data_IF_887153586175
#
_entry.id   IF_887153586175
#
_cell.length_a   1.000
_cell.length_b   1.000
_cell.length_c   1.000
_cell.angle_alpha   90.00
_cell.angle_beta   90.00
_cell.angle_gamma   90.00
#
_symmetry.space_group_name_H-M   'P 1'
#
loop_
_entity.id
_entity.type
_entity.pdbx_description
1 polymer ?
#
# COMPACT_ATOMS: atom_id res chain seq x y z
N UNK A 1 23.66 -53.81 6.89
CA UNK A 1 23.34 -53.56 5.31
C UNK A 1 24.51 -52.52 4.63
N UNK A 2 24.58 -53.03 3.44
CA UNK A 2 25.43 -52.19 3.28
C UNK A 2 25.28 -51.26 2.41
N UNK A 3 25.51 -49.83 1.52
CA UNK A 3 24.82 -49.36 0.57
C UNK A 3 25.52 -49.70 -0.39
N UNK A 4 25.42 -49.60 -1.54
CA UNK A 4 26.18 -49.92 -2.63
C UNK A 4 26.63 -48.92 -2.95
N UNK A 5 27.99 -48.76 -3.29
CA UNK A 5 29.29 -47.44 -3.63
C UNK A 5 28.60 -46.34 -4.57
N UNK A 6 27.50 -46.14 -5.42
CA UNK A 6 26.67 -45.55 -6.00
C UNK A 6 25.72 -44.65 -4.92
N UNK A 7 25.28 -45.60 -4.18
CA UNK A 7 24.26 -44.94 -3.46
C UNK A 7 24.67 -44.16 -2.71
N UNK A 8 25.90 -44.65 -1.61
CA UNK A 8 27.08 -43.68 -0.93
C UNK A 8 27.34 -42.72 -1.39
N UNK A 9 27.90 -42.69 -2.65
CA UNK A 9 28.51 -41.13 -3.47
C UNK A 9 27.04 -40.43 -3.94
N UNK A 10 25.92 -40.85 -4.04
CA UNK A 10 25.07 -39.73 -4.05
C UNK A 10 24.15 -39.53 -2.99
N UNK A 11 24.33 -40.02 -1.70
CA UNK A 11 24.34 -39.94 -0.57
C UNK A 11 25.00 -38.66 -0.05
N UNK A 12 26.54 -38.78 -0.17
CA UNK A 12 27.44 -37.46 0.25
C UNK A 12 27.42 -36.42 -1.06
N UNK A 13 26.94 -36.48 -1.86
CA UNK A 13 26.49 -35.17 -2.96
C UNK A 13 25.26 -34.49 -2.63
N UNK A 14 24.46 -35.57 -2.33
CA UNK A 14 22.92 -35.17 -1.52
C UNK A 14 23.26 -34.06 -0.31
N UNK A 15 24.33 -34.92 0.81
CA UNK A 15 24.56 -33.83 2.04
C UNK A 15 25.08 -32.56 1.88
N UNK A 16 26.20 -32.73 0.62
CA UNK A 16 26.65 -31.73 0.09
C UNK A 16 25.78 -30.68 0.20
N UNK A 17 25.04 -30.80 -1.26
CA UNK A 17 24.03 -29.64 -1.67
C UNK A 17 23.58 -29.05 -0.31
N UNK A 18 23.02 -30.04 0.81
CA UNK A 18 22.04 -29.63 1.87
C UNK A 18 22.88 -28.89 3.14
N UNK A 19 23.85 -28.82 3.14
CA UNK A 19 25.05 -28.16 4.36
C UNK A 19 25.04 -26.91 3.29
N UNK A 20 25.60 -26.67 2.04
CA UNK A 20 25.41 -25.63 0.97
C UNK A 20 24.71 -24.77 1.71
N UNK A 21 23.68 -25.14 1.10
CA UNK A 21 22.07 -24.59 1.50
C UNK A 21 21.78 -23.63 2.59
N UNK A 22 22.26 -24.70 3.55
CA UNK A 22 22.15 -24.38 5.22
C UNK A 22 23.24 -23.26 5.42
N UNK A 23 24.52 -23.42 4.66
CA UNK A 23 25.26 -22.28 5.11
C UNK A 23 24.86 -20.93 4.25
N UNK A 24 24.78 -21.00 3.22
CA UNK A 24 24.02 -19.76 2.48
C UNK A 24 22.65 -19.12 3.52
N UNK A 25 21.72 -20.02 3.58
CA UNK A 25 20.75 -19.67 4.72
C UNK A 25 21.37 -18.70 5.99
N UNK A 26 22.17 -19.36 6.79
CA UNK A 26 23.27 -18.74 7.78
C UNK A 26 23.31 -17.41 7.59
N UNK A 27 24.27 -16.96 6.30
CA UNK A 27 24.97 -16.25 5.93
C UNK A 27 23.47 -15.18 5.44
N UNK A 28 22.67 -15.52 4.82
CA UNK A 28 21.47 -14.20 4.41
C UNK A 28 20.97 -13.85 6.06
N UNK A 29 20.56 -15.11 6.61
CA UNK A 29 19.94 -14.45 8.27
C UNK A 29 21.14 -13.68 9.04
N UNK A 30 22.42 -13.84 8.93
CA UNK A 30 23.15 -13.36 9.73
C UNK A 30 23.13 -11.43 8.90
N UNK A 31 23.69 -11.51 7.87
CA UNK A 31 23.48 -10.06 6.98
C UNK A 31 21.88 -9.53 6.75
N UNK A 32 21.07 -9.89 6.96
CA UNK A 32 19.47 -9.53 7.15
C UNK A 32 19.67 -9.03 8.28
N UNK A 33 20.09 -9.86 9.75
CA UNK A 33 20.26 -9.04 10.97
C UNK A 33 21.10 -8.07 11.11
N UNK A 34 21.87 -7.95 10.26
CA UNK A 34 22.91 -7.31 10.47
C UNK A 34 22.55 -5.65 9.34
N UNK A 35 21.83 -5.99 8.82
CA UNK A 35 21.16 -4.95 8.29
C UNK A 35 20.18 -4.20 9.00
N UNK A 36 19.30 -4.71 9.77
CA UNK A 36 18.08 -4.62 10.76
C UNK A 36 18.60 -3.75 12.21
N UNK A 37 19.96 -4.06 12.59
CA UNK A 37 19.90 -3.58 14.11
C UNK A 37 21.28 -2.48 13.83
N UNK A 38 21.60 -1.79 12.67
CA UNK A 38 22.20 -0.69 12.54
C UNK A 38 21.79 0.46 11.66
N UNK A 39 20.22 0.43 11.33
CA UNK A 39 20.16 1.85 10.98
C UNK A 39 19.52 2.29 12.79
N UNK A 40 19.93 3.17 13.74
CA UNK A 40 19.57 3.63 14.77
C UNK A 40 17.43 3.76 13.66
N UNK A 41 16.35 3.47 14.03
CA UNK A 41 15.41 4.35 13.75
C UNK A 41 15.90 6.07 13.95
N UNK A 42 15.75 6.82 13.49
CA UNK A 42 16.31 7.92 13.38
C UNK A 42 14.37 8.56 14.93
N UNK A 43 14.41 7.89 16.04
CA UNK A 43 13.93 8.91 16.96
C UNK A 43 13.88 10.07 16.54
N UNK A 44 13.33 10.99 15.94
CA UNK A 44 13.29 12.17 15.86
C UNK A 44 13.80 12.99 17.31
N UNK A 45 14.94 13.30 17.66
CA UNK A 45 15.16 14.23 18.61
C UNK A 45 14.72 15.25 18.48
N UNK A 46 13.06 15.40 18.07
CA UNK A 46 12.32 16.51 18.33
C UNK A 46 12.45 17.29 19.77
N UNK A 47 13.24 18.34 19.83
CA UNK A 47 12.99 19.09 21.00
C UNK A 47 11.44 18.64 21.05
N UNK A 48 11.07 18.85 22.49
CA UNK A 48 10.26 18.74 23.77
C UNK A 48 9.05 19.58 23.23
N UNK A 49 8.36 19.06 21.71
CA UNK A 49 7.60 20.46 21.15
C UNK A 49 6.19 20.24 22.10
N UNK A 50 5.90 18.87 22.97
CA UNK A 50 4.69 18.97 24.04
C UNK A 50 5.14 20.02 25.18
N UNK A 51 6.40 20.45 25.29
CA UNK A 51 6.49 21.08 26.57
C UNK A 51 5.97 22.59 26.49
N UNK A 52 6.20 22.97 25.35
CA UNK A 52 5.70 24.50 24.99
C UNK A 52 4.73 23.93 24.00
N UNK A 53 3.37 23.06 23.50
CA UNK A 53 2.40 23.11 22.71
C UNK A 53 1.39 23.17 24.00
N UNK A 54 0.70 24.35 23.93
CA UNK A 54 -0.66 24.73 24.90
C UNK A 54 -1.31 23.65 23.68
N UNK A 55 -2.00 22.75 24.68
CA UNK A 55 -2.92 21.75 24.17
C UNK A 55 -4.26 22.24 24.45
N UNK A 56 -4.20 23.75 25.01
CA UNK A 56 -5.45 24.38 24.67
C UNK A 56 -5.73 25.14 23.47
N UNK A 57 -4.84 25.16 23.10
CA UNK A 57 -5.04 26.20 21.70
C UNK A 57 -5.56 24.98 20.39
N UNK A 58 -6.85 25.28 19.84
CA UNK A 58 -6.71 24.20 18.97
C UNK A 58 -6.03 24.65 17.88
N UNK A 59 -5.66 25.63 18.03
CA UNK A 59 -4.96 25.72 16.22
C UNK A 59 -3.37 24.42 16.13
N UNK A 60 -3.05 24.09 17.25
CA UNK A 60 -1.75 22.82 17.33
C UNK A 60 -2.55 21.40 16.91
N UNK A 61 -3.98 21.23 16.90
CA UNK A 61 -4.51 19.93 16.59
C UNK A 61 -4.80 19.91 14.49
N UNK A 62 -3.73 19.21 14.13
CA UNK A 62 -3.76 18.70 13.06
C UNK A 62 -4.79 17.10 12.58
N UNK A 63 -5.85 17.48 11.85
CA UNK A 63 -6.68 15.99 11.66
C UNK A 63 -6.56 15.65 10.75
N UNK A 64 -6.43 15.18 9.57
CA UNK A 64 -6.43 14.28 8.41
C UNK A 64 -7.52 13.37 8.59
N UNK A 65 -8.14 12.57 7.05
CA UNK A 65 -8.85 11.76 6.67
C UNK A 65 -8.06 10.83 5.78
N UNK A 66 -7.92 9.70 5.96
CA UNK A 66 -7.49 8.27 5.51
C UNK A 66 -8.45 7.60 4.77
N UNK A 67 -8.75 7.01 3.73
CA UNK A 67 -10.16 6.51 2.99
C UNK A 67 -8.90 5.39 2.25
N UNK A 68 -9.16 4.44 2.31
CA UNK A 68 -8.94 2.80 1.31
C UNK A 68 -10.61 2.26 1.16
N UNK A 69 -9.93 1.59 -0.08
CA UNK A 69 -10.78 0.30 -1.07
C UNK A 69 -12.17 1.37 -1.29
N UNK A 70 -11.94 2.67 -2.13
CA UNK A 70 -12.92 3.39 -3.38
C UNK A 70 -12.81 2.04 -4.31
N UNK A 71 -13.92 1.19 -3.94
CA UNK A 71 -14.23 0.33 -5.05
C UNK A 71 -15.44 0.99 -6.08
N UNK A 72 -14.54 2.30 -7.04
CA UNK A 72 -15.57 2.78 -8.15
C UNK A 72 -15.61 1.90 -9.02
N UNK A 73 -16.52 1.52 -9.62
CA UNK A 73 -16.53 0.73 -10.70
C UNK A 73 -17.76 1.55 -12.38
N UNK A 74 -17.03 1.82 -13.06
CA UNK A 74 -17.85 2.22 -14.33
C UNK A 74 -19.38 2.02 -14.64
N UNK A 75 -19.43 0.35 -14.39
CA UNK A 75 -20.76 -0.06 -14.41
C UNK A 75 -21.40 -0.65 -13.59
N UNK A 76 -20.95 -0.36 -12.58
CA UNK A 76 -21.58 -0.31 -10.80
C UNK A 76 -22.98 0.57 -10.57
N UNK A 77 -23.26 0.38 -9.53
CA UNK A 77 -24.64 1.01 -9.42
C UNK A 77 -23.87 2.48 -9.01
N UNK A 78 -24.69 2.95 -9.90
CA UNK A 78 -24.76 4.68 -10.19
C UNK A 78 -24.34 5.34 -8.82
N UNK A 79 -25.48 5.06 -7.79
CA UNK A 79 -25.30 5.47 -6.71
C UNK A 79 -23.66 5.70 -5.79
N UNK A 80 -22.96 4.83 -6.60
CA UNK A 80 -21.51 4.57 -6.02
C UNK A 80 -20.70 5.80 -5.80
N UNK A 81 -21.00 6.18 -7.63
CA UNK A 81 -20.17 7.69 -7.96
C UNK A 81 -21.09 8.75 -7.27
N UNK A 82 -21.97 8.54 -6.99
CA UNK A 82 -22.85 9.76 -6.87
C UNK A 82 -22.11 9.81 -4.89
N UNK A 83 -22.20 8.54 -3.94
CA UNK A 83 -21.92 8.70 -2.63
C UNK A 83 -20.48 9.00 -2.82
N UNK A 84 -19.45 9.18 -3.36
CA UNK A 84 -18.37 9.08 -3.62
C UNK A 84 -17.77 11.36 -3.96
N UNK A 85 -18.81 11.78 -5.24
CA UNK A 85 -19.33 13.03 -5.42
C UNK A 85 -19.06 13.52 -3.89
N UNK A 86 -20.56 13.15 -3.59
CA UNK A 86 -21.17 13.64 -2.33
C UNK A 86 -20.18 14.09 -1.32
N UNK A 87 -19.30 12.73 -0.74
CA UNK A 87 -18.16 12.72 0.24
C UNK A 87 -17.37 13.52 -0.13
N UNK A 88 -17.00 13.85 -1.63
CA UNK A 88 -16.14 15.35 -1.72
C UNK A 88 -16.19 16.39 -1.42
N UNK A 89 -17.66 16.49 -1.70
CA UNK A 89 -18.51 18.04 -1.90
C UNK A 89 -19.24 18.67 -0.50
N UNK A 90 -20.01 17.52 -0.13
CA UNK A 90 -20.74 17.83 1.19
C UNK A 90 -19.83 17.62 2.69
N UNK A 91 -19.11 16.71 2.61
CA UNK A 91 -18.67 16.35 3.49
C UNK A 91 -17.06 16.94 3.61
N UNK A 92 -16.47 16.37 2.82
CA UNK A 92 -14.92 17.05 2.79
C UNK A 92 -15.09 18.76 2.75
N UNK A 93 -15.32 18.81 1.91
CA UNK A 93 -15.32 20.97 1.27
C UNK A 93 -16.31 21.31 2.40
N UNK A 94 -17.64 20.61 2.87
CA UNK A 94 -18.16 21.81 3.73
C UNK A 94 -18.36 21.29 5.02
N UNK A 95 -18.45 20.31 5.60
CA UNK A 95 -18.71 19.77 6.96
C UNK A 95 -17.51 19.60 7.69
N UNK A 96 -16.53 18.86 7.35
CA UNK A 96 -15.06 18.22 7.50
C UNK A 96 -14.23 19.57 7.65
N UNK A 97 -13.43 19.84 6.38
CA UNK A 97 -12.69 20.58 5.64
C UNK A 97 -11.55 19.63 6.31
N UNK A 98 -10.98 18.45 6.38
CA UNK A 98 -9.72 18.32 6.85
C UNK A 98 -8.31 19.04 6.35
N UNK A 99 -7.45 19.00 6.94
CA UNK A 99 -6.07 19.77 6.31
C UNK A 99 -5.91 19.11 5.24
N UNK A 100 -6.23 17.29 4.80
CA UNK A 100 -5.52 16.26 4.13
C UNK A 100 -6.09 15.21 4.41
N UNK A 101 -6.33 15.01 2.91
CA UNK A 101 -6.61 13.23 2.73
C UNK A 101 -6.15 12.39 1.94
N UNK A 102 -5.84 11.17 2.75
CA UNK A 102 -4.72 10.24 2.16
C UNK A 102 -5.52 9.44 1.40
N UNK A 103 -5.81 8.84 0.36
CA UNK A 103 -6.40 7.84 -0.46
C UNK A 103 -5.15 6.66 -0.33
N UNK A 104 -5.55 5.54 0.68
CA UNK A 104 -4.50 4.22 0.17
C UNK A 104 -4.47 3.34 -0.32
N UNK A 105 -6.13 2.67 -1.04
CA UNK A 105 -6.78 2.31 -1.88
C UNK A 105 -7.25 2.87 -3.01
N UNK A 106 -7.09 2.11 -4.05
CA UNK A 106 -8.19 3.08 -5.36
C UNK A 106 -8.10 1.36 -5.62
N UNK A 107 -9.65 0.48 -5.77
CA UNK A 107 -9.43 -0.76 -6.30
C UNK A 107 -10.71 -0.76 -7.37
N UNK A 108 -10.32 -0.58 -8.49
CA UNK A 108 -10.98 -0.51 -10.01
C UNK A 108 -11.36 -1.90 -9.98
N UNK A 109 -12.41 -2.20 -10.40
CA UNK A 109 -13.10 -3.48 -10.72
C UNK A 109 -13.63 -3.90 -11.50
N UNK A 110 -12.88 -3.99 -12.97
CA UNK A 110 -13.19 -4.69 -14.30
C UNK A 110 -14.04 -6.52 -13.60
N UNK A 111 -14.52 -6.74 -13.59
CA UNK A 111 -15.31 -7.92 -13.48
C UNK A 111 -14.55 -9.39 -12.75
N UNK A 112 -14.32 -9.26 -11.56
CA UNK A 112 -14.87 -10.78 -11.03
C UNK A 112 -16.50 -11.19 -11.38
N UNK A 113 -16.77 -11.65 -12.85
CA UNK A 113 -15.97 -12.59 -13.51
C UNK A 113 -15.69 -13.93 -12.01
N UNK A 114 -16.96 -14.37 -12.37
CA UNK A 114 -17.45 -15.90 -11.11
C UNK A 114 -16.94 -17.28 -12.26
N UNK A 115 -15.81 -16.91 -13.35
CA UNK A 115 -14.78 -17.76 -14.22
C UNK A 115 -13.60 -17.99 -13.85
N UNK A 116 -12.91 -17.14 -13.50
CA UNK A 116 -11.41 -17.29 -13.33
C UNK A 116 -10.58 -17.43 -11.87
N UNK A 117 -10.78 -18.40 -11.50
CA UNK A 117 -9.81 -19.36 -11.07
C UNK A 117 -8.27 -18.54 -11.37
N UNK A 118 -8.00 -18.50 -10.13
CA UNK A 118 -6.44 -19.04 -10.04
C UNK A 118 -5.07 -17.70 -10.90
N UNK A 119 -5.16 -16.52 -10.75
CA UNK A 119 -3.48 -15.18 -11.08
C UNK A 119 -3.84 -13.97 -10.95
N UNK A 120 -4.33 -13.39 -9.41
CA UNK A 120 -4.07 -12.54 -9.06
C UNK A 120 -2.70 -11.55 -9.06
N UNK A 121 -2.17 -11.82 -9.91
CA UNK A 121 -0.82 -11.88 -10.11
C UNK A 121 -0.07 -10.71 -11.09
N UNK A 122 -1.63 -10.18 -12.39
CA UNK A 122 -0.85 -10.04 -13.82
C UNK A 122 -1.71 -8.38 -13.53
N UNK A 123 -1.94 -7.63 -12.37
CA UNK A 123 -2.21 -5.88 -12.85
C UNK A 123 -1.14 -4.76 -12.00
N UNK A 124 -0.21 -6.25 -11.68
CA UNK A 124 1.27 -5.42 -12.05
C UNK A 124 1.87 -4.59 -13.02
N UNK A 125 1.62 -5.00 -14.16
CA UNK A 125 2.80 -4.57 -14.82
C UNK A 125 2.01 -3.84 -16.54
N UNK A 126 0.28 -3.83 -16.76
CA UNK A 126 -0.05 -3.28 -17.52
C UNK A 126 -1.40 -2.55 -17.49
N UNK A 127 -1.40 -0.90 -17.67
CA UNK A 127 -2.25 -0.15 -18.31
C UNK A 127 -3.48 0.19 -17.49
N UNK A 128 -3.47 0.83 -16.47
CA UNK A 128 -4.37 1.40 -16.01
C UNK A 128 -6.05 1.70 -17.26
N UNK A 129 -6.95 0.64 -16.50
CA UNK A 129 -8.04 1.30 -17.26
C UNK A 129 -8.79 2.76 -17.32
N UNK A 130 -8.58 3.33 -18.52
CA UNK A 130 -8.66 5.02 -18.14
C UNK A 130 -10.01 5.37 -18.44
N UNK A 131 -10.67 4.21 -18.31
CA UNK A 131 -12.19 5.17 -17.82
C UNK A 131 -12.70 5.54 -16.29
N UNK A 132 -12.19 4.34 -15.48
CA UNK A 132 -12.10 5.05 -14.37
C UNK A 132 -11.19 5.89 -13.42
N UNK A 133 -10.77 5.71 -13.97
CA UNK A 133 -8.92 6.67 -13.69
C UNK A 133 -9.70 8.05 -14.04
N UNK A 134 -10.29 7.83 -15.30
CA UNK A 134 -10.85 9.22 -15.69
C UNK A 134 -11.79 9.91 -14.85
N UNK A 135 -12.89 9.04 -14.60
CA UNK A 135 -14.20 8.99 -13.99
C UNK A 135 -13.50 9.87 -12.57
N UNK A 136 -12.58 9.07 -11.96
CA UNK A 136 -12.36 9.70 -10.74
C UNK A 136 -11.80 10.87 -10.50
N UNK A 137 -10.96 10.90 -11.74
CA UNK A 137 -9.89 12.07 -11.83
C UNK A 137 -11.11 13.49 -12.08
N UNK A 138 -12.23 13.36 -12.94
CA UNK A 138 -13.56 14.02 -12.76
C UNK A 138 -14.26 14.64 -12.12
N UNK A 139 -14.34 13.73 -11.12
CA UNK A 139 -15.26 13.64 -9.77
C UNK A 139 -14.56 14.19 -8.86
N UNK A 140 -13.30 14.30 -8.39
CA UNK A 140 -12.51 15.30 -8.20
C UNK A 140 -11.70 16.46 -8.56
N UNK A 141 -12.20 16.89 -9.88
CA UNK A 141 -12.34 18.50 -10.56
C UNK A 141 -13.56 18.53 -10.38
N UNK A 142 -14.89 18.24 -11.04
CA UNK A 142 -15.98 19.08 -10.52
C UNK A 142 -16.21 19.39 -9.23
N UNK A 143 -15.83 18.62 -7.94
CA UNK A 143 -16.07 18.74 -6.65
C UNK A 143 -15.17 19.96 -6.21
N UNK A 144 -13.76 20.25 -7.34
CA UNK A 144 -12.94 21.39 -6.53
C UNK A 144 -12.25 20.89 -5.07
N UNK A 145 -12.24 19.83 -4.90
CA UNK A 145 -11.50 19.00 -3.24
C UNK A 145 -10.29 19.54 -3.18
N UNK A 146 -9.37 19.57 -3.74
CA UNK A 146 -7.94 19.91 -3.86
C UNK A 146 -8.21 21.74 -3.66
N UNK A 147 -9.31 22.29 -3.72
CA UNK A 147 -9.15 23.83 -3.48
C UNK A 147 -8.56 24.02 -2.04
N UNK A 148 -9.77 23.52 -0.99
CA UNK A 148 -9.37 23.72 0.56
C UNK A 148 -8.37 22.75 1.31
N UNK A 149 -8.42 21.35 0.41
CA UNK A 149 -7.93 20.34 1.13
C UNK A 149 -6.69 19.64 0.42
N UNK A 150 -5.64 19.33 1.17
CA UNK A 150 -5.01 18.30 0.69
C UNK A 150 -5.01 16.75 0.28
N UNK A 151 -5.26 17.32 -1.31
CA UNK A 151 -5.43 15.79 -1.51
C UNK A 151 -4.27 14.55 -2.05
N UNK A 152 -4.04 13.33 -1.30
CA UNK A 152 -2.71 12.64 -1.75
C UNK A 152 -3.48 11.38 -2.03
N UNK A 153 -3.01 10.86 -3.20
CA UNK A 153 -3.47 9.80 -4.01
C UNK A 153 -1.89 8.78 -3.72
N UNK A 154 -1.67 8.19 -2.69
CA UNK A 154 -0.74 7.07 -2.22
C UNK A 154 -1.24 6.05 -3.39
N UNK A 155 -0.26 5.59 -4.67
CA UNK A 155 -0.69 4.30 -4.90
C UNK A 155 1.08 3.75 -4.79
N UNK A 156 1.05 2.19 -4.87
CA UNK A 156 1.66 1.67 -3.89
C UNK A 156 3.09 1.60 -5.62
N UNK A 157 4.19 1.45 -4.54
CA UNK A 157 5.65 1.53 -5.66
C UNK A 157 4.98 0.22 -6.69
N UNK A 158 4.89 0.75 -7.65
CA UNK A 158 4.86 0.06 -9.10
C UNK A 158 5.19 0.50 -9.90
N UNK A 159 5.58 1.84 -10.27
CA UNK A 159 5.23 2.77 -11.25
C UNK A 159 6.93 2.98 -11.89
N UNK A 160 7.70 2.35 -12.16
CA UNK A 160 8.79 2.33 -12.86
C UNK A 160 9.08 1.04 -13.90
#
# INVERSE_FOLDING_TARGET
IFMSPRKYIQFLFILGISLYVLILYIYLFINFNDHSSNTPLQTWKGEDISKNMNWTNSENIVWFIQVSDLHLNVFGPHDRHQEFKDFCSSYINTLIRPRAVFITGIFFLYYLGDILDSKVNFFKSTGLIPEECRLYHNILSETNVSWHTVWRDIRGNHGN
#
